data_IF_814726361439
#
_entry.id   IF_814726361439
#
_cell.length_a   1.000
_cell.length_b   1.000
_cell.length_c   1.000
_cell.angle_alpha   90.00
_cell.angle_beta   90.00
_cell.angle_gamma   90.00
#
_symmetry.space_group_name_H-M   'P 1'
#
loop_
_entity.id
_entity.type
_entity.pdbx_description
1 polymer ?
#
# COMPACT_ATOMS: atom_id res chain seq x y z
N UNK A 1 37.09 -51.10 24.02
CA UNK A 1 36.65 -51.84 22.72
C UNK A 1 37.04 -50.61 21.72
N UNK A 2 37.72 -50.98 20.96
CA UNK A 2 37.78 -50.44 19.58
C UNK A 2 37.37 -50.52 18.27
N UNK A 3 36.77 -49.71 17.80
CA UNK A 3 35.64 -49.42 16.59
C UNK A 3 36.44 -49.52 15.20
N UNK A 4 36.51 -50.80 14.89
CA UNK A 4 37.39 -51.60 13.91
C UNK A 4 36.52 -51.17 12.37
N UNK A 5 36.62 -49.82 12.01
CA UNK A 5 36.03 -48.68 10.32
C UNK A 5 36.60 -49.45 9.27
N UNK A 6 35.62 -49.90 8.99
CA UNK A 6 36.11 -51.13 7.87
C UNK A 6 36.07 -50.48 6.38
N UNK A 7 36.09 -48.85 6.12
CA UNK A 7 36.19 -47.64 5.13
C UNK A 7 36.51 -46.62 5.74
N UNK A 8 37.72 -46.17 5.12
CA UNK A 8 37.92 -44.64 5.20
C UNK A 8 38.26 -44.26 4.29
N UNK A 9 37.29 -43.32 3.62
CA UNK A 9 37.88 -42.60 2.22
C UNK A 9 39.30 -41.85 1.91
N UNK A 10 40.12 -42.25 1.04
CA UNK A 10 41.31 -41.39 0.92
C UNK A 10 41.23 -40.04 0.32
N UNK A 11 40.62 -40.07 -0.38
CA UNK A 11 40.25 -38.17 -1.41
C UNK A 11 38.88 -38.17 -1.53
N UNK A 12 39.42 -36.85 -1.11
CA UNK A 12 38.17 -35.46 -1.28
C UNK A 12 36.90 -35.46 -2.74
N UNK A 13 36.11 -35.99 -2.29
CA UNK A 13 34.96 -35.85 -3.40
C UNK A 13 35.27 -34.13 -3.95
N UNK A 14 34.94 -34.06 -5.14
CA UNK A 14 34.83 -32.99 -6.12
C UNK A 14 33.61 -32.05 -5.66
N UNK A 15 33.98 -31.17 -5.16
CA UNK A 15 32.20 -30.01 -5.31
C UNK A 15 31.53 -30.48 -6.49
N UNK A 16 30.26 -31.18 -5.92
CA UNK A 16 29.03 -31.41 -6.96
C UNK A 16 28.46 -29.64 -7.00
N UNK A 17 27.72 -29.70 -8.62
CA UNK A 17 27.03 -28.34 -8.00
C UNK A 17 25.75 -28.09 -7.15
N UNK A 18 25.69 -27.12 -6.53
CA UNK A 18 24.10 -27.48 -5.79
C UNK A 18 22.96 -27.78 -6.30
N UNK A 19 21.84 -28.64 -5.80
CA UNK A 19 20.78 -29.27 -6.26
C UNK A 19 19.86 -28.31 -6.96
N UNK A 20 19.94 -28.78 -8.26
CA UNK A 20 18.97 -27.65 -9.26
C UNK A 20 17.35 -27.01 -8.37
N UNK A 21 17.29 -28.29 -7.08
CA UNK A 21 15.97 -27.13 -6.30
C UNK A 21 16.63 -26.40 -5.61
N UNK A 22 17.66 -25.84 -5.03
CA UNK A 22 17.96 -25.09 -4.14
C UNK A 22 19.02 -24.17 -4.81
N UNK A 23 18.80 -23.70 -5.92
CA UNK A 23 19.46 -22.52 -6.88
C UNK A 23 18.46 -21.58 -7.41
N UNK A 24 18.62 -20.85 -8.76
CA UNK A 24 17.69 -19.68 -8.52
C UNK A 24 16.54 -19.21 -7.75
N UNK A 25 15.35 -18.55 -8.42
CA UNK A 25 14.79 -17.70 -8.43
C UNK A 25 13.39 -18.82 -7.46
N UNK A 26 13.27 -20.05 -7.93
CA UNK A 26 12.41 -20.97 -7.35
C UNK A 26 13.26 -21.41 -6.45
N UNK A 27 14.34 -21.98 -5.63
CA UNK A 27 14.45 -21.99 -4.65
C UNK A 27 14.83 -20.81 -3.63
N UNK A 28 14.78 -19.74 -4.27
CA UNK A 28 14.47 -18.81 -3.49
C UNK A 28 13.14 -18.45 -2.70
N UNK A 29 12.36 -19.14 -3.63
CA UNK A 29 10.83 -19.01 -3.45
C UNK A 29 10.30 -19.53 -2.54
N UNK A 30 11.02 -20.99 -2.77
CA UNK A 30 10.41 -22.38 -1.32
C UNK A 30 11.03 -21.89 -0.20
N UNK A 31 12.75 -20.77 0.17
CA UNK A 31 13.29 -20.78 1.20
C UNK A 31 12.60 -19.25 1.93
N UNK A 32 12.02 -18.59 0.72
CA UNK A 32 11.29 -17.35 1.64
C UNK A 32 9.88 -17.71 2.15
N UNK A 33 9.24 -18.05 1.10
CA UNK A 33 7.88 -17.67 1.23
C UNK A 33 7.00 -18.85 1.25
N UNK A 34 7.27 -20.01 0.80
CA UNK A 34 6.81 -21.14 0.97
C UNK A 34 7.00 -22.10 2.03
N UNK A 35 8.40 -21.60 2.42
CA UNK A 35 9.17 -22.62 3.60
C UNK A 35 7.74 -22.77 4.96
N UNK A 36 7.30 -21.31 5.03
CA UNK A 36 6.04 -21.62 6.39
C UNK A 36 4.45 -21.60 5.90
N UNK A 37 4.98 -22.72 4.82
CA UNK A 37 3.12 -23.78 4.42
C UNK A 37 3.72 -25.31 4.82
N UNK A 38 5.41 -25.29 4.00
CA UNK A 38 5.71 -26.63 3.85
C UNK A 38 6.68 -27.43 5.24
N UNK A 39 6.48 -26.57 6.05
CA UNK A 39 7.46 -26.88 7.71
C UNK A 39 6.60 -28.13 8.51
N UNK A 40 6.77 -29.32 8.13
CA UNK A 40 6.32 -30.09 8.77
C UNK A 40 7.10 -30.99 10.07
N UNK A 41 8.15 -30.29 10.35
CA UNK A 41 9.51 -31.27 11.09
C UNK A 41 9.16 -30.87 12.63
N UNK A 42 8.32 -30.44 13.02
CA UNK A 42 7.76 -30.13 14.23
C UNK A 42 6.22 -29.97 14.39
N UNK A 43 5.87 -30.75 15.82
CA UNK A 43 3.91 -30.75 16.03
C UNK A 43 3.59 -29.07 15.66
N UNK A 44 4.29 -28.24 16.43
CA UNK A 44 3.62 -26.97 16.77
C UNK A 44 3.63 -26.20 15.10
N UNK A 45 5.19 -26.70 14.56
CA UNK A 45 5.05 -26.16 13.08
C UNK A 45 4.13 -26.44 12.10
N UNK A 46 3.71 -28.19 12.26
CA UNK A 46 2.73 -28.40 11.72
C UNK A 46 1.51 -27.83 11.38
N UNK A 47 0.82 -27.16 12.54
CA UNK A 47 -0.47 -26.77 13.24
C UNK A 47 -0.53 -25.40 12.43
N UNK A 48 0.71 -24.61 12.98
CA UNK A 48 0.82 -23.09 12.18
C UNK A 48 1.00 -23.03 10.41
N UNK A 49 1.66 -24.02 9.80
CA UNK A 49 1.28 -24.46 8.47
C UNK A 49 0.20 -24.56 8.29
N UNK A 50 -0.78 -25.58 8.88
CA UNK A 50 -2.06 -25.82 8.59
C UNK A 50 -3.06 -24.93 8.46
N UNK A 51 -2.89 -23.86 9.39
CA UNK A 51 -3.24 -22.63 9.83
C UNK A 51 -3.03 -21.77 8.55
N UNK A 52 -1.95 -21.81 8.37
CA UNK A 52 -1.37 -20.66 7.65
C UNK A 52 -2.28 -20.89 5.51
N UNK A 53 -2.18 -22.34 5.04
CA UNK A 53 -2.55 -22.74 4.53
C UNK A 53 -4.37 -22.65 4.57
N UNK A 54 -5.06 -22.57 5.33
CA UNK A 54 -6.63 -22.35 5.89
C UNK A 54 -6.82 -20.72 5.43
N UNK A 55 -6.19 -20.20 6.07
CA UNK A 55 -6.30 -18.12 6.13
C UNK A 55 -6.20 -18.12 4.46
N UNK A 56 -4.67 -18.75 4.03
CA UNK A 56 -4.77 -18.62 2.49
C UNK A 56 -5.71 -18.61 1.44
N UNK A 57 -6.43 -20.11 1.41
CA UNK A 57 -7.59 -20.43 1.33
C UNK A 57 -8.59 -19.36 1.41
N UNK A 58 -8.95 -19.25 2.77
CA UNK A 58 -9.87 -17.93 3.12
C UNK A 58 -9.57 -16.57 2.88
N UNK A 59 -8.69 -16.35 2.35
CA UNK A 59 -8.14 -14.61 1.88
C UNK A 59 -8.25 -14.72 0.50
N UNK A 60 -8.18 -15.97 -0.15
CA UNK A 60 -8.09 -15.80 -1.80
C UNK A 60 -9.70 -16.21 -2.01
N UNK A 61 -10.22 -16.90 -1.39
CA UNK A 61 -11.86 -16.37 -1.49
C UNK A 61 -12.51 -15.65 -1.16
N UNK A 62 -12.26 -14.61 -0.05
CA UNK A 62 -12.80 -14.09 0.27
C UNK A 62 -12.20 -12.14 -0.67
N UNK A 63 -11.14 -12.20 -0.55
CA UNK A 63 -10.71 -11.56 -1.79
C UNK A 63 -10.38 -11.57 -2.89
N UNK A 64 -10.67 -12.60 -3.55
CA UNK A 64 -10.68 -13.12 -4.51
C UNK A 64 -12.29 -12.71 -5.26
N UNK A 65 -13.28 -12.52 -4.60
CA UNK A 65 -14.64 -12.54 -4.42
C UNK A 65 -14.93 -10.83 -4.66
N UNK A 66 -14.53 -9.85 -3.44
CA UNK A 66 -14.45 -8.50 -3.50
C UNK A 66 -13.86 -8.53 -5.06
N UNK A 67 -12.60 -8.98 -5.38
CA UNK A 67 -12.08 -8.41 -6.99
C UNK A 67 -13.25 -8.57 -8.08
N UNK A 68 -13.84 -9.67 -7.80
CA UNK A 68 -14.77 -9.58 -8.60
C UNK A 68 -15.48 -8.72 -8.88
N UNK A 69 -16.33 -9.11 -8.47
CA UNK A 69 -17.27 -8.15 -7.57
C UNK A 69 -16.86 -6.46 -7.96
N UNK A 70 -15.49 -6.05 -7.90
CA UNK A 70 -15.30 -4.61 -8.18
C UNK A 70 -15.12 -4.32 -9.51
N UNK A 71 -14.76 -5.52 -10.19
CA UNK A 71 -14.30 -5.97 -11.60
C UNK A 71 -15.28 -5.70 -12.44
N UNK A 72 -16.44 -6.60 -11.79
CA UNK A 72 -18.19 -6.50 -12.44
C UNK A 72 -18.53 -5.10 -12.21
N UNK A 73 -18.25 -4.79 -11.36
CA UNK A 73 -19.16 -3.02 -10.81
C UNK A 73 -18.53 -1.91 -11.96
N UNK A 74 -17.21 -1.82 -11.64
CA UNK A 74 -16.13 -0.99 -12.51
C UNK A 74 -16.15 -1.07 -14.16
N UNK A 75 -15.94 -2.22 -14.74
CA UNK A 75 -15.80 -2.39 -16.11
C UNK A 75 -16.53 -3.30 -16.77
N UNK A 76 -17.34 -4.36 -16.02
CA UNK A 76 -18.09 -4.96 -16.88
C UNK A 76 -19.55 -4.65 -17.04
N UNK A 77 -20.12 -4.01 -16.01
CA UNK A 77 -21.39 -3.53 -15.71
C UNK A 77 -21.51 -1.97 -16.08
N UNK A 78 -20.31 -1.30 -16.41
CA UNK A 78 -19.98 0.13 -16.34
C UNK A 78 -20.38 0.81 -17.86
N UNK A 79 -21.41 1.81 -17.64
CA UNK A 79 -20.71 3.14 -18.90
C UNK A 79 -19.92 3.85 -19.35
N UNK A 80 -19.47 3.54 -20.18
CA UNK A 80 -18.12 4.64 -20.49
C UNK A 80 -17.98 5.26 -21.44
N UNK A 81 -19.61 5.48 -21.85
CA UNK A 81 -19.51 6.49 -23.10
C UNK A 81 -21.06 7.11 -22.87
N UNK A 82 -21.15 8.62 -23.24
CA UNK A 82 -22.42 9.70 -23.12
C UNK A 82 -22.49 9.96 -24.67
N UNK A 83 -23.52 9.31 -25.75
CA UNK A 83 -23.40 10.29 -26.71
C UNK A 83 -24.22 11.07 -26.94
N UNK A 84 -25.02 11.74 -26.07
CA UNK A 84 -25.88 12.65 -25.40
C UNK A 84 -25.49 13.68 -24.91
N UNK A 85 -24.42 13.97 -24.14
CA UNK A 85 -24.13 14.98 -23.21
C UNK A 85 -24.16 15.06 -21.79
N UNK A 86 -25.48 14.14 -21.94
CA UNK A 86 -26.34 14.41 -21.02
C UNK A 86 -25.96 13.53 -19.36
N UNK A 87 -24.90 13.79 -18.89
CA UNK A 87 -23.69 13.08 -18.23
C UNK A 87 -24.42 12.50 -16.64
N UNK A 88 -25.92 12.84 -16.55
CA UNK A 88 -26.18 11.79 -15.18
C UNK A 88 -27.49 11.11 -15.93
N UNK A 89 -28.28 11.30 -16.91
CA UNK A 89 -28.87 10.15 -17.06
C UNK A 89 -28.89 9.33 -17.77
N UNK A 90 -27.78 9.03 -18.23
CA UNK A 90 -27.10 7.86 -19.67
C UNK A 90 -27.03 6.75 -17.98
N UNK A 91 -26.53 7.49 -16.88
CA UNK A 91 -26.56 6.26 -15.94
C UNK A 91 -27.81 6.11 -14.34
N UNK A 92 -28.78 7.11 -14.61
CA UNK A 92 -29.70 6.78 -13.84
C UNK A 92 -30.57 5.59 -13.90
N UNK A 93 -31.46 4.63 -13.19
CA UNK A 93 -31.97 3.88 -13.12
C UNK A 93 -33.43 4.77 -13.64
N UNK A 94 -34.51 4.15 -14.09
CA UNK A 94 -35.95 4.47 -14.33
C UNK A 94 -36.52 4.99 -13.43
N UNK A 95 -36.26 4.18 -12.01
CA UNK A 95 -36.85 5.17 -10.31
C UNK A 95 -36.12 6.14 -10.16
N UNK A 96 -34.56 6.68 -11.04
CA UNK A 96 -34.19 7.84 -10.52
C UNK A 96 -34.47 9.02 -11.61
N UNK A 97 -35.45 8.79 -13.05
CA UNK A 97 -35.88 8.92 -13.90
C UNK A 97 -34.70 9.28 -14.95
N UNK A 98 -33.83 8.15 -15.45
CA UNK A 98 -33.04 8.31 -16.23
C UNK A 98 -33.46 6.43 -17.28
N UNK A 99 -32.41 6.01 -17.71
CA UNK A 99 -33.11 5.16 -18.84
C UNK A 99 -32.49 3.63 -18.80
N UNK A 100 -31.61 3.37 -17.20
CA UNK A 100 -31.38 1.80 -17.68
C UNK A 100 -32.28 1.32 -16.61
N UNK A 101 -31.90 0.15 -16.82
CA UNK A 101 -33.23 -0.89 -16.11
C UNK A 101 -33.58 -0.56 -14.04
N UNK A 102 -34.03 -0.93 -13.34
CA UNK A 102 -34.45 -0.76 -12.04
C UNK A 102 -33.27 -1.26 -11.42
N UNK A 103 -32.89 -2.58 -11.83
CA UNK A 103 -32.41 -3.46 -10.83
C UNK A 103 -30.22 -3.22 -11.31
N UNK A 104 -30.78 -2.05 -12.52
CA UNK A 104 -28.71 -2.54 -12.70
C UNK A 104 -27.73 -1.63 -11.84
N UNK A 105 -26.92 -2.09 -12.04
CA UNK A 105 -25.68 -1.75 -10.92
C UNK A 105 -24.67 -1.69 -11.53
N UNK A 106 -23.68 -0.48 -11.60
CA UNK A 106 -22.52 -0.19 -12.23
C UNK A 106 -21.60 0.89 -12.03
N UNK A 107 -21.11 1.06 -12.46
CA UNK A 107 -20.24 2.68 -12.41
C UNK A 107 -20.25 3.64 -13.27
N UNK A 108 -20.54 4.76 -13.10
CA UNK A 108 -20.91 5.74 -14.21
C UNK A 108 -19.47 6.69 -14.37
N UNK A 109 -18.58 6.39 -15.57
CA UNK A 109 -18.00 7.22 -15.77
C UNK A 109 -17.72 8.25 -16.45
N UNK A 110 -18.83 9.13 -17.30
CA UNK A 110 -18.90 9.85 -17.86
C UNK A 110 -19.22 11.00 -16.49
N UNK A 111 -19.87 10.46 -15.39
CA UNK A 111 -19.89 11.31 -14.09
C UNK A 111 -18.68 11.69 -13.53
N UNK A 112 -18.02 10.60 -13.21
CA UNK A 112 -16.38 10.51 -13.08
C UNK A 112 -16.07 11.56 -13.56
N UNK A 113 -15.49 11.79 -14.94
CA UNK A 113 -14.57 12.92 -15.74
C UNK A 113 -15.80 14.07 -15.93
N UNK A 114 -16.58 14.15 -15.58
CA UNK A 114 -17.66 14.98 -15.40
C UNK A 114 -17.39 16.40 -14.17
N UNK A 115 -17.30 15.24 -13.33
CA UNK A 115 -16.71 15.63 -11.85
C UNK A 115 -14.95 15.54 -11.41
N UNK A 116 -14.43 15.24 -11.72
CA UNK A 116 -12.85 14.57 -11.66
C UNK A 116 -12.53 16.05 -10.83
N UNK A 117 -12.63 17.28 -11.13
CA UNK A 117 -12.17 18.09 -10.68
C UNK A 117 -12.49 18.75 -9.00
N UNK A 118 -13.90 18.03 -8.60
CA UNK A 118 -14.61 18.29 -7.73
C UNK A 118 -14.14 16.57 -6.25
N UNK A 119 -13.77 15.78 -7.17
CA UNK A 119 -13.57 14.23 -6.76
C UNK A 119 -11.83 14.60 -5.94
N UNK A 120 -11.31 15.33 -6.85
CA UNK A 120 -9.59 15.21 -6.65
C UNK A 120 -9.34 16.66 -5.83
N UNK A 121 -10.21 17.55 -6.06
CA UNK A 121 -9.70 18.88 -5.28
C UNK A 121 -10.85 19.33 -3.90
N UNK A 122 -11.85 19.03 -4.28
CA UNK A 122 -13.19 18.99 -3.62
C UNK A 122 -13.72 20.45 -4.10
N UNK A 123 -14.45 21.54 -3.10
CA UNK A 123 -14.62 22.90 -3.56
C UNK A 123 -13.54 23.92 -3.87
N UNK A 124 -12.48 24.06 -4.29
CA UNK A 124 -11.66 24.55 -4.27
C UNK A 124 -11.57 25.42 -5.33
N UNK A 125 -11.76 26.42 -5.87
CA UNK A 125 -11.99 27.38 -6.86
C UNK A 125 -10.93 27.25 -7.32
N UNK A 126 -10.99 27.15 -9.68
CA UNK A 126 -10.05 27.29 -10.23
C UNK A 126 -8.49 28.34 -10.11
N UNK A 127 -8.87 29.05 -9.71
CA UNK A 127 -7.47 29.90 -9.37
C UNK A 127 -6.85 29.51 -7.90
N UNK A 128 -7.68 28.78 -7.36
CA UNK A 128 -6.82 28.12 -6.01
C UNK A 128 -6.01 27.07 -6.55
N UNK A 129 -6.07 26.11 -7.08
CA UNK A 129 -5.76 25.00 -7.49
C UNK A 129 -4.29 24.53 -7.41
N UNK A 130 -3.50 25.83 -7.70
CA UNK A 130 -2.03 26.05 -7.48
C UNK A 130 -1.76 25.87 -6.33
N UNK A 131 -2.50 26.00 -5.05
CA UNK A 131 -1.98 25.52 -4.13
C UNK A 131 -2.18 23.97 -3.59
N UNK A 132 -3.06 23.43 -4.23
CA UNK A 132 -3.38 21.79 -3.99
C UNK A 132 -2.37 21.30 -4.81
N UNK A 133 -1.70 21.76 -6.04
CA UNK A 133 -0.82 20.87 -6.58
C UNK A 133 0.24 21.23 -6.43
N UNK A 134 1.22 21.99 -5.72
CA UNK A 134 2.38 22.32 -5.57
C UNK A 134 2.20 21.31 -3.89
N UNK A 135 1.61 21.31 -3.00
CA UNK A 135 1.26 20.01 -2.10
C UNK A 135 1.41 18.69 -2.50
N UNK A 136 0.57 18.23 -3.45
CA UNK A 136 0.81 17.03 -4.05
C UNK A 136 2.23 16.71 -5.21
N UNK A 137 2.96 17.72 -5.60
CA UNK A 137 4.37 17.86 -5.94
C UNK A 137 5.13 17.70 -4.81
N UNK A 138 5.20 18.62 -3.91
CA UNK A 138 6.17 18.03 -2.48
C UNK A 138 5.84 16.91 -2.26
N UNK A 139 4.55 16.02 -2.28
CA UNK A 139 4.38 15.01 -1.61
C UNK A 139 5.16 13.76 -2.57
N UNK A 140 4.66 14.29 -4.26
CA UNK A 140 5.44 13.61 -5.00
C UNK A 140 6.79 13.43 -4.96
N UNK A 141 7.49 14.40 -5.15
CA UNK A 141 9.06 14.34 -4.90
C UNK A 141 9.63 13.43 -4.18
N UNK A 142 8.76 14.29 -2.33
CA UNK A 142 9.62 13.92 -1.05
C UNK A 142 9.70 12.32 -1.19
N UNK A 143 8.38 11.53 -1.54
CA UNK A 143 7.91 10.26 -1.39
C UNK A 143 9.14 9.73 -2.72
N UNK A 144 8.89 10.10 -3.65
CA UNK A 144 10.08 9.61 -4.77
C UNK A 144 11.16 10.04 -4.42
N UNK A 145 11.83 10.67 -3.42
CA UNK A 145 12.90 10.82 -2.99
C UNK A 145 13.51 9.82 -1.65
N UNK A 146 12.87 9.54 -1.17
CA UNK A 146 12.71 8.34 0.50
C UNK A 146 12.77 6.94 -0.60
N UNK A 147 11.95 6.85 -1.61
CA UNK A 147 11.75 5.22 -2.44
C UNK A 147 13.27 5.09 -3.20
N UNK A 148 13.94 6.14 -3.47
CA UNK A 148 15.49 5.95 -3.86
C UNK A 148 16.42 5.72 -2.80
N UNK A 149 17.05 4.23 -2.71
CA UNK A 149 17.78 3.43 -2.07
C UNK A 149 19.49 4.20 -2.07
N UNK A 150 19.56 4.86 -2.96
CA UNK A 150 20.97 5.52 -3.12
C UNK A 150 21.01 7.14 -2.37
N UNK A 151 19.88 7.42 -1.95
CA UNK A 151 18.99 9.02 -1.66
C UNK A 151 20.42 9.29 -0.39
N UNK A 152 21.09 10.33 -0.78
CA UNK A 152 21.93 10.75 0.41
C UNK A 152 21.21 11.86 1.51
N UNK A 153 20.74 11.13 2.66
CA UNK A 153 20.32 11.81 3.88
C UNK A 153 18.93 11.72 3.58
N UNK A 154 18.32 11.14 3.22
CA UNK A 154 16.88 9.90 3.17
C UNK A 154 16.34 10.25 4.49
N UNK A 155 17.27 10.03 5.59
CA UNK A 155 16.37 9.86 6.77
C UNK A 155 16.47 11.38 7.20
N UNK A 156 16.63 12.20 6.65
CA UNK A 156 16.24 13.95 7.27
C UNK A 156 15.55 14.12 6.28
N UNK A 157 15.69 13.89 5.22
CA UNK A 157 14.13 14.19 3.76
C UNK A 157 12.80 13.27 4.86
N UNK A 158 12.95 12.41 5.26
CA UNK A 158 12.22 11.30 5.37
C UNK A 158 11.06 11.99 6.82
N UNK A 159 12.30 12.65 7.78
CA UNK A 159 11.93 13.45 8.99
C UNK A 159 11.32 14.75 8.85
N UNK A 160 11.43 15.41 7.47
CA UNK A 160 11.16 16.96 7.43
C UNK A 160 9.72 16.21 6.32
N UNK A 161 9.54 15.59 6.22
CA UNK A 161 8.02 15.00 5.28
C UNK A 161 6.93 14.18 6.58
N UNK A 162 7.93 13.99 7.81
CA UNK A 162 6.63 13.62 8.78
C UNK A 162 6.57 14.68 9.51
N UNK A 163 7.07 15.91 9.44
CA UNK A 163 7.27 16.90 10.77
C UNK A 163 7.14 18.50 10.08
N UNK A 164 7.88 18.96 8.71
CA UNK A 164 7.71 19.87 7.73
C UNK A 164 6.70 19.64 7.22
N UNK A 165 6.62 19.02 6.38
CA UNK A 165 5.45 19.09 5.21
C UNK A 165 4.17 19.11 5.90
N UNK A 166 3.67 18.34 7.01
CA UNK A 166 2.12 18.31 7.16
C UNK A 166 1.78 19.87 7.36
N UNK A 167 2.68 20.82 8.43
CA UNK A 167 2.80 22.06 8.62
C UNK A 167 2.46 23.09 7.42
N UNK A 168 3.36 22.64 6.25
CA UNK A 168 3.68 23.58 4.78
C UNK A 168 2.04 23.22 4.28
N UNK A 169 1.62 22.35 4.25
CA UNK A 169 0.54 21.68 3.33
C UNK A 169 -0.95 22.60 4.09
N UNK A 170 -0.43 22.17 5.27
CA UNK A 170 -1.56 22.67 6.27
C UNK A 170 -2.02 24.54 6.13
N UNK A 171 -0.96 25.00 6.41
CA UNK A 171 -0.53 26.65 5.44
C UNK A 171 -1.02 26.59 4.30
N UNK A 172 -0.49 26.06 3.48
CA UNK A 172 -1.03 25.87 1.86
C UNK A 172 -2.39 25.55 1.64
N UNK A 173 -2.97 24.81 2.39
CA UNK A 173 -4.37 24.28 1.52
C UNK A 173 -5.61 25.11 2.75
N UNK A 174 -4.79 25.76 3.82
CA UNK A 174 -5.62 26.85 4.53
C UNK A 174 -5.84 28.21 4.52
N UNK A 175 -4.67 28.61 3.62
CA UNK A 175 -4.25 29.89 3.07
C UNK A 175 -4.30 31.08 3.71
N UNK A 176 -3.52 30.06 5.03
CA UNK A 176 -2.75 30.98 6.30
C UNK A 176 -3.36 31.63 6.95
N UNK A 177 -5.06 31.50 6.69
CA UNK A 177 -6.33 31.99 7.35
C UNK A 177 -6.68 30.75 8.34
N UNK A 178 -5.67 31.90 9.88
CA UNK A 178 -5.85 30.19 10.81
C UNK A 178 -6.56 31.19 12.01
N UNK A 179 -8.25 30.95 11.85
CA UNK A 179 -8.81 30.56 13.44
C UNK A 179 -8.75 29.25 14.02
N UNK A 180 -7.37 29.32 14.14
CA UNK A 180 -7.26 27.71 15.15
C UNK A 180 -7.06 28.72 16.73
N UNK A 181 -7.21 27.90 17.37
CA UNK A 181 -7.51 27.96 18.77
C UNK A 181 -6.17 27.58 19.40
N UNK A 182 -5.72 28.59 20.21
CA UNK A 182 -3.75 28.18 20.41
C UNK A 182 -4.44 26.92 21.10
N UNK A 183 -4.95 26.28 22.08
CA UNK A 183 -5.06 25.03 22.32
C UNK A 183 -4.62 23.88 21.78
N UNK A 184 -5.31 23.94 20.19
CA UNK A 184 -5.12 23.05 19.49
C UNK A 184 -3.34 22.86 18.79
N UNK A 185 -2.82 23.81 18.58
CA UNK A 185 -1.34 24.44 18.29
C UNK A 185 0.01 23.66 19.72
N UNK A 186 -0.73 23.85 20.88
CA UNK A 186 -0.23 23.34 21.98
C UNK A 186 -0.46 21.82 22.25
N UNK A 187 -1.49 20.82 21.87
CA UNK A 187 -1.66 19.51 21.84
C UNK A 187 -0.95 18.83 20.63
N UNK A 188 -1.00 19.57 19.49
CA UNK A 188 -0.51 19.02 18.47
C UNK A 188 1.19 19.22 18.87
N UNK A 189 1.55 20.15 19.09
CA UNK A 189 3.10 20.48 19.48
C UNK A 189 4.16 19.25 20.69
N UNK A 190 2.67 19.10 21.57
CA UNK A 190 3.45 18.13 22.50
C UNK A 190 3.17 16.52 22.15
N UNK A 191 2.37 16.34 21.30
CA UNK A 191 2.03 14.93 20.67
C UNK A 191 3.69 14.88 19.58
N UNK A 192 3.64 16.22 18.41
CA UNK A 192 4.90 15.97 18.10
C UNK A 192 6.19 15.43 18.77
N UNK A 193 6.40 16.57 19.60
CA UNK A 193 8.14 16.17 20.51
C UNK A 193 7.81 14.97 20.59
N UNK A 194 6.40 14.29 21.71
CA UNK A 194 6.37 13.10 22.29
C UNK A 194 6.47 11.96 20.81
N UNK A 195 6.38 12.55 19.98
CA UNK A 195 6.94 11.12 18.62
C UNK A 195 8.13 11.03 18.32
N UNK A 196 8.63 12.76 18.11
CA UNK A 196 10.11 12.59 18.26
C UNK A 196 11.33 11.98 18.93
N UNK A 197 10.63 12.29 20.49
CA UNK A 197 11.67 11.95 21.42
C UNK A 197 11.08 10.06 21.50
N UNK A 198 10.11 9.39 21.25
CA UNK A 198 9.81 8.11 21.18
C UNK A 198 10.77 7.71 19.66
N UNK A 199 10.24 8.47 18.56
CA UNK A 199 11.37 7.96 17.49
C UNK A 199 12.61 7.71 17.54
N UNK A 200 13.66 8.97 17.72
CA UNK A 200 14.74 9.10 18.52
C UNK A 200 15.41 8.14 19.78
N UNK A 201 14.49 7.33 20.32
CA UNK A 201 14.74 6.65 21.46
C UNK A 201 14.60 5.16 20.55
N UNK A 202 13.98 4.95 19.41
CA UNK A 202 13.65 4.13 18.67
C UNK A 202 14.87 3.24 17.96
N UNK A 203 15.28 5.03 17.43
CA UNK A 203 16.49 4.85 16.80
C UNK A 203 18.05 4.92 17.53
N UNK A 204 17.96 5.20 18.56
CA UNK A 204 19.11 4.59 19.15
C UNK A 204 18.81 3.35 20.06
N UNK A 205 17.70 2.55 20.08
CA UNK A 205 18.00 1.05 20.79
C UNK A 205 18.00 0.18 19.49
N UNK A 206 18.41 0.42 18.19
CA UNK A 206 19.11 -0.42 16.96
C UNK A 206 20.12 -0.35 16.50
N UNK A 207 21.12 -0.03 17.65
CA UNK A 207 22.11 0.54 17.57
C UNK A 207 23.02 -0.22 18.59
N UNK A 208 22.49 -0.82 19.69
CA UNK A 208 22.75 -1.84 20.54
C UNK A 208 22.17 -2.96 20.65
#
# INVERSE_FOLDING_TARGET
METKYSFVRKDIVSEQPPPLTQVGITGWLWRNLFSSMSNFTTITSSVQSILMILLTIWLLYFCGGQLISIIDFAIISAVWSDPDGLKRKVCATVKQGGELPADWYGACWPFIFAKKKFLIYGRIPDEELWRANLVYAGLFIGMGYIIWEKGQGRKWVGLGMLTLFPVISLILLTGANFDISFNLILWTGNLINCFIFNGLLFQQKLFW
#
